data_IF_370618878165
#
_entry.id   IF_370618878165
#
_cell.length_a   1.000
_cell.length_b   1.000
_cell.length_c   1.000
_cell.angle_alpha   90.00
_cell.angle_beta   90.00
_cell.angle_gamma   90.00
#
_symmetry.space_group_name_H-M   'P 1'
#
loop_
_entity.id
_entity.type
_entity.pdbx_description
1 polymer ?
#
# COMPACT_ATOMS: atom_id res chain seq x y z
N UNK A 1 -18.60 -25.23 -22.28
CA UNK A 1 -18.98 -25.79 -23.47
C UNK A 1 -17.62 -25.50 -24.94
N UNK A 2 -17.23 -26.61 -25.73
CA UNK A 2 -16.00 -26.80 -26.01
C UNK A 2 -16.09 -27.28 -27.19
N UNK A 3 -15.72 -26.18 -28.38
CA UNK A 3 -15.48 -26.41 -29.95
C UNK A 3 -14.47 -25.59 -30.34
N UNK A 4 -13.86 -26.01 -31.66
CA UNK A 4 -12.68 -27.03 -32.30
C UNK A 4 -11.69 -25.76 -32.71
N UNK A 5 -10.57 -27.01 -32.15
CA UNK A 5 -9.22 -26.54 -32.97
C UNK A 5 -9.68 -26.62 -34.65
N UNK A 6 -9.31 -25.68 -35.48
CA UNK A 6 -8.93 -26.02 -36.90
C UNK A 6 -7.50 -25.42 -37.45
N UNK A 7 -6.26 -26.45 -37.81
CA UNK A 7 -5.45 -26.21 -38.04
C UNK A 7 -4.93 -26.20 -39.77
N UNK A 8 -5.38 -25.30 -40.21
CA UNK A 8 -4.65 -24.22 -41.48
C UNK A 8 -3.17 -23.71 -41.34
N UNK A 9 -2.47 -24.37 -42.43
CA UNK A 9 -0.97 -24.24 -42.59
C UNK A 9 -1.46 -23.21 -43.69
N UNK A 10 -0.84 -21.81 -43.28
CA UNK A 10 0.33 -21.00 -44.17
C UNK A 10 1.49 -21.41 -44.78
N UNK A 11 1.64 -21.47 -45.74
CA UNK A 11 3.26 -21.86 -46.20
C UNK A 11 4.19 -20.41 -46.71
N UNK A 12 4.74 -19.86 -46.18
CA UNK A 12 5.77 -19.52 -46.42
C UNK A 12 5.76 -18.76 -47.89
N UNK A 13 5.51 -17.72 -47.73
CA UNK A 13 5.88 -16.49 -48.31
C UNK A 13 5.17 -15.13 -47.95
N UNK A 14 6.15 -14.39 -47.12
CA UNK A 14 5.67 -12.73 -47.53
C UNK A 14 5.01 -12.02 -46.33
N UNK A 15 5.58 -12.35 -45.15
CA UNK A 15 5.68 -11.71 -44.21
C UNK A 15 6.93 -11.73 -43.50
N UNK A 16 7.81 -10.73 -43.85
CA UNK A 16 9.13 -10.04 -43.28
C UNK A 16 8.40 -9.23 -42.53
N UNK A 17 7.97 -9.19 -41.19
CA UNK A 17 7.82 -8.03 -40.31
C UNK A 17 6.49 -8.69 -39.05
N UNK A 18 6.78 -9.23 -37.98
CA UNK A 18 6.54 -9.85 -36.89
C UNK A 18 7.28 -10.55 -36.25
N UNK A 19 8.09 -9.71 -35.72
CA UNK A 19 8.65 -10.75 -34.19
C UNK A 19 7.40 -10.75 -33.18
N UNK A 20 6.75 -11.53 -33.24
CA UNK A 20 6.02 -11.98 -32.12
C UNK A 20 6.86 -13.12 -30.97
N UNK A 21 7.04 -11.93 -30.04
CA UNK A 21 7.89 -12.70 -29.24
C UNK A 21 6.73 -13.21 -28.17
N UNK A 22 6.76 -14.70 -27.68
CA UNK A 22 5.28 -15.38 -26.84
C UNK A 22 5.94 -14.51 -25.35
N UNK A 23 5.13 -14.41 -24.90
CA UNK A 23 5.14 -14.38 -23.51
C UNK A 23 5.84 -13.60 -21.74
N UNK A 24 5.95 -12.07 -22.81
CA UNK A 24 6.14 -10.82 -22.14
C UNK A 24 5.03 -9.90 -21.84
N UNK A 25 3.92 -10.19 -20.31
CA UNK A 25 2.86 -9.41 -19.91
C UNK A 25 3.97 -7.97 -19.85
N UNK A 26 3.18 -7.04 -20.11
CA UNK A 26 3.65 -5.30 -20.19
C UNK A 26 2.32 -4.95 -18.31
N UNK A 27 3.18 -4.09 -17.38
CA UNK A 27 2.65 -3.52 -16.07
C UNK A 27 2.15 -2.15 -17.17
N UNK A 28 0.54 -2.31 -16.95
CA UNK A 28 -0.51 -1.16 -17.82
C UNK A 28 -0.39 0.13 -16.72
N UNK A 29 0.67 0.36 -15.96
CA UNK A 29 0.68 1.75 -15.54
C UNK A 29 1.90 2.43 -16.19
N UNK A 30 3.76 1.38 -15.65
CA UNK A 30 4.89 1.79 -16.25
C UNK A 30 5.50 1.31 -17.97
N UNK A 31 4.71 0.51 -18.13
CA UNK A 31 4.69 -0.10 -19.46
C UNK A 31 6.19 -0.94 -19.73
N UNK A 32 6.83 -1.24 -18.53
CA UNK A 32 7.87 -2.27 -18.48
C UNK A 32 7.29 -3.78 -18.69
N UNK A 33 7.89 -4.60 -18.68
CA UNK A 33 7.50 -5.50 -19.34
C UNK A 33 7.81 -6.28 -17.65
N UNK A 34 6.78 -7.44 -17.61
CA UNK A 34 7.05 -8.02 -15.97
C UNK A 34 8.20 -9.33 -16.26
N UNK A 35 8.59 -9.22 -15.27
CA UNK A 35 9.97 -10.33 -15.14
C UNK A 35 9.37 -11.56 -14.79
N UNK A 36 10.22 -12.68 -14.23
CA UNK A 36 9.63 -13.60 -13.55
C UNK A 36 9.43 -13.43 -12.41
N UNK A 37 10.55 -12.70 -11.89
CA UNK A 37 10.72 -11.76 -10.01
C UNK A 37 9.88 -11.23 -9.86
N UNK A 38 9.22 -10.63 -10.85
CA UNK A 38 8.43 -9.12 -10.40
C UNK A 38 6.87 -9.92 -9.82
N UNK A 39 6.89 -9.30 -8.46
CA UNK A 39 5.03 -9.23 -8.32
C UNK A 39 4.41 -8.90 -8.72
N UNK A 40 3.15 -9.28 -9.04
CA UNK A 40 2.09 -9.04 -9.97
C UNK A 40 0.66 -9.17 -9.20
N UNK A 41 -0.06 -7.90 -9.93
CA UNK A 41 -1.68 -7.81 -9.32
C UNK A 41 -2.16 -7.66 -10.80
N UNK A 42 -3.46 -8.58 -10.74
CA UNK A 42 -4.20 -8.10 -12.11
C UNK A 42 -5.61 -7.89 -11.69
N UNK A 43 -6.17 -6.81 -12.39
CA UNK A 43 -7.08 -5.75 -12.35
C UNK A 43 -7.97 -6.25 -13.58
N UNK A 44 -9.15 -6.48 -13.27
CA UNK A 44 -10.40 -6.88 -14.71
C UNK A 44 -11.05 -5.85 -14.40
N UNK A 45 -11.30 -5.05 -15.82
CA UNK A 45 -12.52 -4.77 -16.15
C UNK A 45 -13.85 -5.14 -17.46
N UNK A 46 -14.58 -4.67 -17.40
CA UNK A 46 -15.66 -5.62 -18.03
C UNK A 46 -14.92 -6.60 -19.84
N UNK A 47 -13.75 -5.41 -20.49
CA UNK A 47 -13.25 -5.82 -21.20
C UNK A 47 -12.41 -6.14 -21.60
N UNK A 48 -11.28 -6.22 -20.78
CA UNK A 48 -10.09 -6.27 -20.26
C UNK A 48 -9.12 -6.68 -18.99
N UNK A 49 -8.16 -7.44 -19.27
CA UNK A 49 -7.98 -8.14 -18.11
C UNK A 49 -6.37 -6.98 -18.58
N UNK A 50 -5.81 -6.17 -17.23
CA UNK A 50 -4.62 -5.32 -17.43
C UNK A 50 -3.62 -5.79 -16.06
N UNK A 51 -2.66 -6.14 -16.14
CA UNK A 51 -0.97 -6.58 -15.23
C UNK A 51 -0.71 -5.57 -14.56
N UNK A 52 -0.22 -5.50 -13.29
CA UNK A 52 0.64 -4.33 -12.95
C UNK A 52 1.28 -4.97 -12.30
N UNK A 53 2.72 -4.29 -11.87
CA UNK A 53 3.45 -4.46 -10.38
C UNK A 53 2.94 -4.14 -9.50
N UNK A 54 3.35 -5.49 -8.45
CA UNK A 54 2.64 -4.85 -6.78
C UNK A 54 3.27 -3.19 -6.25
N UNK A 55 4.14 -3.16 -6.74
CA UNK A 55 4.54 -1.33 -6.61
C UNK A 55 3.92 -0.35 -7.51
N UNK A 56 3.59 -0.45 -8.99
CA UNK A 56 2.38 0.23 -9.93
C UNK A 56 1.28 0.11 -9.40
N UNK A 57 0.66 -0.92 -8.66
CA UNK A 57 -1.02 -0.94 -8.49
C UNK A 57 -1.10 -0.09 -7.31
N UNK A 58 -1.55 1.37 -7.42
CA UNK A 58 -1.74 2.65 -6.86
C UNK A 58 -2.23 3.04 -7.57
N UNK A 59 -2.91 4.01 -6.10
CA UNK A 59 -4.25 5.22 -6.77
C UNK A 59 -3.66 6.36 -7.45
N UNK A 60 -4.13 6.14 -9.00
CA UNK A 60 -3.48 7.65 -10.14
C UNK A 60 -4.13 9.19 -9.52
N UNK A 61 -4.67 8.96 -8.81
CA UNK A 61 -4.99 10.43 -8.19
C UNK A 61 -3.90 10.68 -6.36
N UNK A 62 -4.00 9.96 -5.75
CA UNK A 62 -2.87 10.45 -4.70
C UNK A 62 -2.13 9.23 -4.38
N UNK A 63 -1.52 8.40 -5.72
CA UNK A 63 -0.33 7.82 -5.81
C UNK A 63 0.26 6.67 -4.70
N UNK A 64 -0.64 6.35 -4.16
CA UNK A 64 -0.67 5.34 -2.82
C UNK A 64 -1.19 4.18 -3.36
N UNK A 65 0.05 3.31 -2.92
CA UNK A 65 0.07 1.37 -3.21
C UNK A 65 -1.18 1.05 -2.64
N UNK A 66 -2.34 0.43 -3.49
CA UNK A 66 -3.21 -0.17 -3.05
C UNK A 66 -3.05 -2.04 -2.30
N UNK A 67 -4.03 -2.56 -1.46
CA UNK A 67 -3.03 -3.09 -0.77
C UNK A 67 -3.62 -4.57 -0.96
N UNK A 68 -3.62 -6.07 -0.19
CA UNK A 68 -4.57 -7.03 -0.23
C UNK A 68 -5.88 -6.70 0.49
N UNK A 69 -6.69 -6.98 0.27
CA UNK A 69 -8.49 -6.38 1.28
C UNK A 69 -8.79 -5.10 1.03
N UNK A 70 -8.01 -4.04 -0.03
CA UNK A 70 -8.69 -2.84 -0.41
C UNK A 70 -9.53 -3.09 -1.50
N UNK A 71 -10.88 -2.19 -1.39
CA UNK A 71 -11.48 -2.01 -2.45
C UNK A 71 -10.99 -0.70 -3.58
N UNK A 72 -11.08 -1.05 -4.45
CA UNK A 72 -10.56 -0.26 -6.13
C UNK A 72 -11.43 0.00 -7.12
N UNK A 73 -11.42 0.82 -7.76
CA UNK A 73 -12.13 1.35 -9.10
C UNK A 73 -10.90 1.34 -9.92
N UNK A 74 -11.27 0.36 -11.49
CA UNK A 74 -11.12 0.72 -12.83
C UNK A 74 -11.20 1.42 -13.63
N UNK A 75 -11.21 2.67 -13.97
CA UNK A 75 -11.93 3.41 -15.07
C UNK A 75 -11.07 4.35 -15.47
N UNK A 76 -11.27 3.86 -16.93
CA UNK A 76 -10.81 3.90 -18.20
C UNK A 76 -9.60 3.86 -18.40
N UNK A 77 -8.78 2.88 -17.58
CA UNK A 77 -7.30 2.24 -17.14
C UNK A 77 -6.66 2.65 -16.22
N UNK A 78 -7.86 3.92 -15.48
CA UNK A 78 -7.14 4.69 -14.06
C UNK A 78 -7.19 3.98 -12.90
N UNK A 79 -6.58 3.26 -12.19
CA UNK A 79 -7.05 2.67 -10.84
C UNK A 79 -7.08 3.68 -9.44
N UNK A 80 -8.15 4.01 -9.22
CA UNK A 80 -8.50 4.42 -7.93
C UNK A 80 -9.04 3.71 -6.82
N UNK A 81 -8.31 4.39 -5.63
CA UNK A 81 -9.40 4.09 -4.32
C UNK A 81 -10.34 4.32 -3.97
N UNK A 82 -10.96 3.25 -3.13
CA UNK A 82 -12.50 3.71 -2.80
C UNK A 82 -13.15 5.51 -2.50
N UNK A 83 -11.96 6.02 -1.67
CA UNK A 83 -12.50 7.18 -1.82
C UNK A 83 -12.38 8.29 -2.72
N UNK A 84 -11.51 8.39 -3.39
CA UNK A 84 -11.03 8.69 -4.90
C UNK A 84 -12.19 8.52 -5.65
N UNK A 85 -12.81 7.44 -5.98
CA UNK A 85 -13.28 6.93 -6.49
C UNK A 85 -14.99 7.39 -6.56
N UNK A 86 -15.23 7.62 -5.26
CA UNK A 86 -16.53 8.05 -4.76
C UNK A 86 -16.59 9.46 -4.86
N UNK A 87 -15.62 10.23 -4.97
CA UNK A 87 -15.56 11.71 -4.97
C UNK A 87 -15.34 12.03 -6.49
N UNK A 88 -15.03 11.18 -7.19
CA UNK A 88 -15.21 11.22 -8.95
C UNK A 88 -16.47 11.06 -9.59
N UNK A 89 -17.86 10.17 -8.80
CA UNK A 89 -18.90 9.21 -9.09
C UNK A 89 -20.01 10.59 -8.58
N UNK A 90 -19.67 11.15 -7.42
CA UNK A 90 -20.71 12.32 -6.67
C UNK A 90 -20.94 13.57 -7.64
N UNK A 91 -20.03 13.81 -8.38
CA UNK A 91 -20.15 14.96 -9.59
C UNK A 91 -21.06 15.10 -10.65
N UNK A 92 -21.83 13.62 -10.81
CA UNK A 92 -22.29 13.12 -12.29
C UNK A 92 -23.67 12.93 -11.68
N UNK A 93 -23.89 12.76 -10.67
CA UNK A 93 -25.51 12.39 -10.11
C UNK A 93 -26.02 12.87 -9.12
N UNK A 94 -26.06 14.61 -9.57
CA UNK A 94 -27.21 15.48 -8.89
C UNK A 94 -28.30 16.48 -9.54
N UNK A 95 -29.20 15.78 -10.16
CA UNK A 95 -30.45 16.12 -10.24
C UNK A 95 -31.44 15.23 -10.28
N UNK A 96 -32.42 14.70 -9.37
CA UNK A 96 -33.20 15.95 -8.96
C UNK A 96 -33.70 15.37 -7.45
N UNK A 97 -34.59 16.32 -6.61
CA UNK A 97 -36.03 16.33 -6.23
C UNK A 97 -35.15 16.58 -4.31
N UNK A 98 -35.75 17.88 -4.10
CA UNK A 98 -35.45 18.06 -2.65
C UNK A 98 -36.66 17.75 -2.05
N UNK A 99 -36.36 17.72 -0.31
CA UNK A 99 -37.36 17.16 0.60
C UNK A 99 -37.20 16.51 1.42
N UNK A 100 -36.71 17.08 2.59
CA UNK A 100 -36.83 16.38 4.25
C UNK A 100 -35.99 16.91 5.44
N UNK A 101 -35.95 17.22 6.05
CA UNK A 101 -35.93 17.31 7.72
C UNK A 101 -34.21 17.20 8.49
N UNK A 102 -34.24 17.95 9.54
CA UNK A 102 -32.81 17.29 9.91
C UNK A 102 -33.28 17.28 11.57
N UNK A 103 -32.99 15.92 11.62
CA UNK A 103 -32.55 14.90 12.76
C UNK A 103 -32.36 13.19 12.37
N UNK A 104 -31.76 12.87 13.62
CA UNK A 104 -31.54 11.37 13.78
C UNK A 104 -30.76 10.43 12.79
N UNK A 105 -28.96 10.98 13.52
CA UNK A 105 -28.57 10.09 13.23
C UNK A 105 -28.14 8.63 11.94
N UNK A 106 -27.79 8.51 11.62
CA UNK A 106 -26.74 7.81 11.08
C UNK A 106 -25.68 8.00 9.92
N UNK A 107 -24.18 7.92 9.96
CA UNK A 107 -23.15 8.01 8.78
C UNK A 107 -22.90 9.79 8.90
N UNK A 108 -21.96 9.49 9.47
CA UNK A 108 -20.58 10.10 8.78
C UNK A 108 -18.77 10.48 9.79
N UNK A 109 -18.21 9.26 9.85
CA UNK A 109 -16.96 9.54 9.23
C UNK A 109 -16.24 8.14 9.70
N UNK A 110 -16.42 7.06 8.52
CA UNK A 110 -15.89 6.25 7.63
C UNK A 110 -14.37 7.61 8.26
N UNK A 111 -13.66 8.11 8.78
CA UNK A 111 -12.01 8.92 8.78
C UNK A 111 -11.66 7.61 7.62
N UNK A 112 -11.50 9.11 6.16
CA UNK A 112 -10.45 8.46 5.98
C UNK A 112 -9.09 7.53 6.99
N UNK A 113 -8.97 6.47 6.47
CA UNK A 113 -7.49 6.31 7.66
C UNK A 113 -6.54 7.43 6.82
N UNK A 114 -6.78 8.46 7.28
CA UNK A 114 -5.56 9.29 7.38
C UNK A 114 -4.13 8.58 7.32
N UNK A 115 -3.23 8.54 7.05
CA UNK A 115 -2.35 7.62 6.64
C UNK A 115 -1.64 8.43 8.28
N UNK A 116 -1.11 7.57 9.16
CA UNK A 116 -0.85 8.36 10.63
C UNK A 116 0.60 8.76 9.93
N UNK A 117 0.86 10.13 9.82
CA UNK A 117 2.04 10.64 10.04
C UNK A 117 2.91 9.88 10.64
N UNK A 118 3.96 9.62 9.84
CA UNK A 118 5.26 9.04 10.18
C UNK A 118 6.00 9.80 11.26
N UNK A 119 5.91 9.89 12.59
CA UNK A 119 6.39 10.90 13.57
C UNK A 119 8.28 10.55 12.58
N UNK A 120 8.89 11.45 12.71
CA UNK A 120 10.21 11.53 11.78
C UNK A 120 10.75 11.87 13.64
N UNK A 121 11.99 11.40 13.96
CA UNK A 121 12.47 11.94 15.45
C UNK A 121 14.08 12.76 15.16
N UNK A 122 14.04 13.77 15.67
CA UNK A 122 15.50 14.79 15.90
C UNK A 122 16.34 13.86 16.27
N UNK A 123 17.55 14.70 16.16
CA UNK A 123 18.76 13.55 16.19
C UNK A 123 19.09 13.64 17.87
N UNK A 124 18.33 15.22 18.65
CA UNK A 124 18.37 15.28 19.90
C UNK A 124 16.95 14.11 20.61
N UNK A 125 16.31 14.00 20.33
CA UNK A 125 14.92 13.41 20.98
C UNK A 125 15.98 11.85 20.94
N UNK A 126 15.70 11.21 19.79
CA UNK A 126 16.66 9.91 19.48
C UNK A 126 17.79 9.46 20.60
N UNK A 127 18.71 10.43 21.28
CA UNK A 127 19.70 10.67 21.85
C UNK A 127 19.23 10.61 23.07
N UNK A 128 18.17 11.41 23.66
CA UNK A 128 17.52 11.05 24.44
C UNK A 128 16.81 9.64 25.27
N UNK A 129 15.79 9.66 23.82
CA UNK A 129 15.27 8.09 24.42
C UNK A 129 16.28 6.89 24.12
N UNK A 130 17.79 7.40 23.36
CA UNK A 130 18.77 5.86 23.11
C UNK A 130 19.52 6.02 25.07
N UNK A 131 20.09 7.04 24.99
CA UNK A 131 20.53 7.23 26.61
C UNK A 131 19.64 6.38 27.98
N UNK A 132 18.33 6.87 27.97
CA UNK A 132 17.05 6.45 28.94
C UNK A 132 16.86 4.76 28.18
N UNK A 133 17.08 4.43 27.04
CA UNK A 133 17.13 3.29 27.00
C UNK A 133 18.25 1.99 27.98
N UNK A 134 19.27 2.71 28.05
CA UNK A 134 20.56 2.21 27.94
C UNK A 134 20.81 1.81 29.79
N UNK A 135 19.55 3.05 30.58
CA UNK A 135 19.42 2.80 32.18
C UNK A 135 18.47 1.90 32.23
N UNK A 136 17.17 2.25 31.51
CA UNK A 136 16.32 0.99 31.21
C UNK A 136 15.41 0.84 30.21
N UNK A 137 15.87 -0.59 29.62
CA UNK A 137 14.76 -0.95 28.23
C UNK A 137 13.79 -0.99 28.98
N UNK A 138 12.66 -1.08 29.84
CA UNK A 138 11.54 -1.11 30.56
C UNK A 138 10.81 -0.42 31.14
N UNK A 139 10.86 1.43 30.96
CA UNK A 139 10.36 2.24 31.43
C UNK A 139 8.54 2.02 32.31
N UNK A 140 8.62 2.08 33.23
CA UNK A 140 7.05 2.32 34.04
C UNK A 140 6.27 3.57 33.38
N UNK A 141 5.08 3.54 33.91
CA UNK A 141 4.50 4.77 33.02
C UNK A 141 4.52 5.96 33.90
N UNK A 142 5.44 6.50 34.74
CA UNK A 142 5.77 7.23 35.24
C UNK A 142 6.76 8.20 34.38
N UNK A 143 8.23 7.11 34.13
CA UNK A 143 9.26 7.37 33.49
C UNK A 143 9.40 8.19 31.99
N UNK A 144 7.73 6.83 31.73
CA UNK A 144 7.52 7.16 29.97
C UNK A 144 6.99 8.33 29.98
N UNK A 145 6.35 8.96 31.22
CA UNK A 145 5.62 10.15 30.75
C UNK A 145 7.20 11.39 31.33
N UNK A 146 7.52 11.01 32.05
CA UNK A 146 9.03 12.26 32.18
C UNK A 146 9.52 12.14 30.55
N UNK A 147 10.11 11.12 30.11
CA UNK A 147 10.34 11.01 29.02
C UNK A 147 9.87 11.39 27.81
N UNK A 148 8.55 11.64 27.68
CA UNK A 148 7.79 12.13 26.53
C UNK A 148 7.53 13.75 26.96
N UNK A 149 7.56 13.87 28.10
CA UNK A 149 8.03 15.47 28.46
C UNK A 149 9.29 16.16 28.04
N UNK A 150 10.57 16.05 27.89
CA UNK A 150 11.32 16.26 27.81
C UNK A 150 11.75 15.98 26.41
N UNK A 151 11.40 15.19 25.71
CA UNK A 151 11.72 15.00 23.85
C UNK A 151 10.29 14.92 23.47
N UNK A 152 9.65 16.48 23.97
CA UNK A 152 8.39 16.88 23.47
C UNK A 152 7.56 15.69 22.77
N UNK A 153 7.56 14.53 22.91
CA UNK A 153 6.85 13.66 22.17
C UNK A 153 5.37 13.17 23.03
N UNK A 154 4.86 12.21 22.33
CA UNK A 154 3.30 12.13 23.41
C UNK A 154 3.90 10.65 24.04
N UNK A 155 3.18 10.45 25.14
CA UNK A 155 3.78 9.33 25.98
C UNK A 155 3.69 7.72 25.49
N UNK A 156 2.38 8.00 24.10
CA UNK A 156 2.42 6.56 22.93
C UNK A 156 3.36 6.98 22.10
N UNK A 157 3.47 7.71 21.69
CA UNK A 157 5.04 7.50 20.91
C UNK A 157 6.51 7.37 21.51
N UNK A 158 6.55 7.66 22.51
CA UNK A 158 7.59 7.35 23.33
C UNK A 158 7.96 5.85 23.93
N UNK A 159 6.35 5.28 23.79
CA UNK A 159 6.19 3.66 24.74
C UNK A 159 6.52 3.07 23.13
N UNK A 160 5.68 3.12 22.06
CA UNK A 160 5.95 2.41 20.61
C UNK A 160 7.29 2.87 20.93
N UNK A 161 8.23 3.64 20.81
CA UNK A 161 9.48 3.20 20.56
C UNK A 161 10.33 2.51 21.57
N UNK A 162 10.48 2.51 22.62
CA UNK A 162 10.59 1.08 23.78
C UNK A 162 10.44 0.24 23.28
N UNK A 163 9.09 -0.23 22.76
CA UNK A 163 8.68 -1.47 22.64
C UNK A 163 9.49 -1.84 21.10
N UNK A 164 9.70 -0.90 20.21
CA UNK A 164 10.19 -1.70 18.30
C UNK A 164 11.66 -1.76 19.18
N UNK A 165 12.42 -0.87 19.79
CA UNK A 165 13.84 -0.57 20.32
C UNK A 165 14.61 -2.09 20.91
N UNK A 166 13.60 -2.46 21.75
CA UNK A 166 13.65 -4.22 22.31
C UNK A 166 13.29 -4.97 21.40
N UNK A 167 12.42 -4.67 20.55
CA UNK A 167 11.87 -5.51 19.50
C UNK A 167 13.19 -5.92 18.36
N UNK A 168 13.98 -4.77 18.07
CA UNK A 168 15.26 -4.39 17.45
C UNK A 168 16.53 -5.19 18.29
N UNK A 169 16.48 -5.47 19.91
CA UNK A 169 17.41 -5.57 20.22
C UNK A 169 17.11 -7.32 20.26
N UNK A 170 16.09 -7.90 20.35
CA UNK A 170 15.49 -9.64 20.31
C UNK A 170 16.48 -10.30 18.77
N UNK A 171 16.16 -9.47 17.74
CA UNK A 171 16.92 -9.77 16.47
C UNK A 171 18.19 -9.86 16.38
N UNK A 172 19.10 -8.91 17.65
CA UNK A 172 20.49 -9.16 17.10
C UNK A 172 20.95 -10.39 18.12
N UNK A 173 20.43 -10.79 19.17
CA UNK A 173 20.83 -11.58 20.30
C UNK A 173 20.46 -13.03 20.03
N UNK A 174 19.72 -13.34 18.78
CA UNK A 174 19.13 -14.48 18.33
C UNK A 174 20.01 -14.93 16.90
N UNK A 175 21.05 -14.47 16.47
CA UNK A 175 21.79 -14.40 15.49
C UNK A 175 23.46 -15.03 15.51
N UNK A 176 23.80 -15.17 16.75
CA UNK A 176 25.26 -15.48 16.64
C UNK A 176 25.40 -17.06 17.67
N UNK A 177 25.13 -17.67 17.50
CA UNK A 177 24.95 -19.28 17.57
C UNK A 177 25.30 -19.81 16.27
N UNK A 178 26.65 -19.89 15.42
CA UNK A 178 26.54 -21.00 14.99
C UNK A 178 28.32 -20.37 13.93
N UNK A 179 29.07 -20.39 14.65
CA UNK A 179 30.78 -20.74 14.16
C UNK A 179 31.76 -20.88 15.10
N UNK A 180 32.33 -21.83 15.50
CA UNK A 180 33.70 -22.19 16.25
C UNK A 180 32.54 -23.20 17.53
N UNK A 181 33.36 -24.44 17.86
CA UNK A 181 34.46 -24.92 17.33
C UNK A 181 33.90 -26.64 16.70
#
# INVERSE_FOLDING_TARGET
MRLPETHERVNDSDLSSLGQTFGSAQCAKCSRWISSSDWVRRARDSQAEQIYHLACFACDACHRQLSTGEEFALVEKKLLCKTHYQETVESDESEEQEGGDPDDNTRVRNKSKTKRVRTTFTDEQLQILQANFQIDSNPDGQDLERIAQITGLSKRVTQVWFQNSRARQKKHVGGKHSAGE
#
